data_IF_756929967915
#
_entry.id   IF_756929967915
#
_cell.length_a   1.000
_cell.length_b   1.000
_cell.length_c   1.000
_cell.angle_alpha   90.00
_cell.angle_beta   90.00
_cell.angle_gamma   90.00
#
_symmetry.space_group_name_H-M   'P 1'
#
loop_
_entity.id
_entity.type
_entity.pdbx_description
1 polymer ?
#
# COMPACT_ATOMS: atom_id res chain seq x y z
N UNK A 1 -20.59 4.61 -32.15
CA UNK A 1 -19.80 4.89 -33.53
C UNK A 1 -18.21 3.91 -33.75
N UNK A 2 -17.81 3.25 -32.64
CA UNK A 2 -16.52 2.87 -33.11
C UNK A 2 -16.80 1.44 -32.79
N UNK A 3 -16.01 0.71 -33.43
CA UNK A 3 -16.32 -1.16 -32.64
C UNK A 3 -15.26 -1.51 -31.76
N UNK A 4 -14.68 -3.18 -31.95
CA UNK A 4 -14.29 -3.00 -30.43
C UNK A 4 -12.72 -2.95 -31.35
N UNK A 5 -12.15 -2.82 -32.27
CA UNK A 5 -11.07 -2.09 -33.27
C UNK A 5 -10.81 -1.17 -32.71
N UNK A 6 -11.56 -0.15 -32.25
CA UNK A 6 -11.31 1.53 -32.40
C UNK A 6 -11.37 1.93 -33.74
N UNK A 7 -12.26 1.04 -34.72
CA UNK A 7 -12.67 1.62 -36.22
C UNK A 7 -13.97 1.59 -36.18
N UNK A 8 -14.72 2.82 -37.16
CA UNK A 8 -15.18 3.89 -37.31
C UNK A 8 -16.52 2.58 -37.88
N UNK A 9 -17.94 2.51 -37.51
CA UNK A 9 -18.92 1.11 -37.42
C UNK A 9 -19.62 2.19 -39.16
N UNK A 10 -19.82 0.77 -39.91
CA UNK A 10 -20.51 1.27 -41.84
C UNK A 10 -21.20 2.28 -41.29
N UNK A 11 -22.03 2.33 -40.12
CA UNK A 11 -22.83 3.43 -39.74
C UNK A 11 -22.81 5.35 -39.93
N UNK A 12 -21.79 5.40 -40.23
CA UNK A 12 -21.22 6.62 -39.44
C UNK A 12 -20.27 6.76 -41.33
N UNK A 13 -20.47 8.03 -41.72
CA UNK A 13 -19.81 8.93 -42.81
C UNK A 13 -18.19 8.42 -43.23
N UNK A 14 -17.68 7.74 -42.25
CA UNK A 14 -16.20 7.67 -41.88
C UNK A 14 -16.09 6.13 -41.70
N UNK A 15 -17.08 5.50 -42.07
CA UNK A 15 -16.64 3.87 -42.02
C UNK A 15 -15.84 3.11 -42.25
N UNK A 16 -14.84 2.15 -41.61
CA UNK A 16 -13.66 1.64 -41.84
C UNK A 16 -12.08 2.57 -41.48
N UNK A 17 -12.64 3.69 -40.85
CA UNK A 17 -11.30 4.66 -40.76
C UNK A 17 -11.30 4.01 -38.88
N UNK A 18 -9.87 4.23 -38.76
CA UNK A 18 -9.57 3.71 -37.14
C UNK A 18 -9.90 5.50 -36.75
N UNK A 19 -10.08 5.02 -35.93
CA UNK A 19 -10.67 6.58 -34.58
C UNK A 19 -9.64 7.83 -34.44
N UNK A 20 -8.36 6.61 -33.87
CA UNK A 20 -6.70 7.33 -34.03
C UNK A 20 -6.29 6.17 -34.23
N UNK A 21 -5.60 6.98 -35.48
CA UNK A 21 -4.44 6.26 -36.44
C UNK A 21 -3.22 6.20 -35.23
N UNK A 22 -2.07 5.05 -35.11
CA UNK A 22 -1.08 5.40 -34.98
C UNK A 22 0.12 6.07 -35.15
N UNK A 23 0.77 6.37 -34.50
CA UNK A 23 1.98 7.06 -35.53
C UNK A 23 2.79 6.05 -37.04
N UNK A 24 2.83 5.30 -36.48
CA UNK A 24 3.13 4.05 -37.68
C UNK A 24 2.03 4.04 -38.47
N UNK A 25 0.92 4.09 -38.42
CA UNK A 25 0.46 4.04 -39.88
C UNK A 25 -0.37 5.10 -40.76
N UNK A 26 0.20 6.13 -39.67
CA UNK A 26 0.00 8.08 -40.30
C UNK A 26 1.40 7.91 -41.01
N UNK A 27 2.46 7.61 -40.56
CA UNK A 27 3.38 7.53 -41.46
C UNK A 27 3.51 6.42 -42.79
N UNK A 28 2.84 5.62 -42.86
CA UNK A 28 2.19 4.35 -43.96
C UNK A 28 0.84 5.23 -44.56
N UNK A 29 0.42 6.59 -44.36
CA UNK A 29 -0.06 7.19 -45.02
C UNK A 29 -1.93 7.33 -44.72
N UNK A 30 -1.86 6.89 -43.51
CA UNK A 30 -3.45 6.47 -43.04
C UNK A 30 -4.09 8.03 -42.52
N UNK A 31 -5.38 7.84 -43.22
CA UNK A 31 -5.83 9.44 -42.66
C UNK A 31 -6.32 9.53 -41.61
N UNK A 32 -5.95 10.85 -40.96
CA UNK A 32 -6.62 10.80 -39.58
C UNK A 32 -8.39 11.15 -39.93
N UNK A 33 -8.98 10.70 -38.94
CA UNK A 33 -10.20 9.99 -38.96
C UNK A 33 -10.80 11.73 -38.10
N UNK A 34 -10.03 12.39 -37.10
CA UNK A 34 -10.56 13.77 -36.73
C UNK A 34 -9.95 15.06 -37.73
N UNK A 35 -9.52 14.76 -38.85
CA UNK A 35 -9.67 16.06 -40.25
C UNK A 35 -10.62 15.66 -40.88
N UNK A 36 -10.84 14.25 -41.26
CA UNK A 36 -12.22 14.22 -42.15
C UNK A 36 -13.66 14.57 -41.53
N UNK A 37 -13.57 14.20 -40.02
CA UNK A 37 -14.36 14.63 -39.26
C UNK A 37 -14.75 16.33 -39.16
N UNK A 38 -14.02 17.24 -39.21
CA UNK A 38 -13.84 18.85 -39.50
C UNK A 38 -13.84 19.11 -40.80
N UNK A 39 -13.73 18.90 -41.68
CA UNK A 39 -13.70 18.79 -43.39
C UNK A 39 -15.53 18.40 -43.53
N UNK A 40 -15.77 17.27 -42.92
CA UNK A 40 -17.20 16.99 -43.36
C UNK A 40 -18.41 18.12 -42.73
N UNK A 41 -18.07 18.84 -41.64
CA UNK A 41 -18.64 19.65 -40.50
C UNK A 41 -18.64 20.88 -41.18
N UNK A 42 -17.33 21.41 -41.60
CA UNK A 42 -17.28 22.23 -42.59
C UNK A 42 -17.71 22.60 -43.88
N UNK A 43 -18.24 20.77 -44.48
CA UNK A 43 -18.27 21.21 -45.68
C UNK A 43 -20.34 21.25 -45.77
N UNK A 44 -20.64 20.94 -44.65
CA UNK A 44 -22.24 21.12 -44.01
C UNK A 44 -22.38 22.78 -43.28
N UNK A 45 -21.09 23.25 -43.58
CA UNK A 45 -21.21 24.57 -42.57
C UNK A 45 -21.92 24.74 -41.18
N UNK A 46 -21.74 23.69 -40.50
CA UNK A 46 -22.23 23.67 -39.07
C UNK A 46 -20.77 23.49 -38.22
N UNK A 47 -19.55 23.63 -38.68
CA UNK A 47 -18.41 23.76 -37.86
C UNK A 47 -17.87 25.42 -37.48
N UNK A 48 -18.32 25.27 -35.83
CA UNK A 48 -18.13 26.64 -35.25
C UNK A 48 -16.73 27.31 -35.21
N UNK A 49 -16.25 26.07 -34.48
CA UNK A 49 -14.72 26.49 -34.58
C UNK A 49 -13.88 25.16 -34.22
N UNK A 50 -12.19 25.24 -34.74
CA UNK A 50 -11.57 24.20 -34.30
C UNK A 50 -10.25 24.97 -34.43
N UNK A 51 -10.38 25.37 -33.53
CA UNK A 51 -8.73 25.41 -32.58
C UNK A 51 -7.87 24.76 -32.46
N UNK A 52 -6.44 25.24 -32.32
CA UNK A 52 -5.63 23.67 -32.54
C UNK A 52 -4.98 24.10 -30.80
N UNK A 53 -5.16 23.17 -29.76
CA UNK A 53 -4.77 22.97 -28.56
C UNK A 53 -4.00 21.90 -28.36
N UNK A 54 -2.34 22.44 -27.99
CA UNK A 54 -1.56 21.47 -27.39
C UNK A 54 -1.79 20.63 -25.90
N UNK A 55 -2.24 19.67 -25.84
CA UNK A 55 -2.36 19.14 -24.42
C UNK A 55 -1.83 17.56 -24.40
N UNK A 56 -1.91 17.36 -23.20
CA UNK A 56 -1.05 15.82 -23.01
C UNK A 56 -2.26 14.81 -23.31
N UNK A 57 -2.20 13.68 -24.37
CA UNK A 57 -3.01 12.72 -24.72
C UNK A 57 -2.61 11.63 -24.37
N UNK A 58 -3.81 10.80 -23.41
CA UNK A 58 -3.46 9.46 -23.08
C UNK A 58 -2.97 8.20 -24.12
N UNK A 59 -2.26 7.48 -23.51
CA UNK A 59 -1.44 6.85 -24.57
C UNK A 59 -1.80 5.28 -23.76
N UNK A 60 -1.59 4.20 -24.45
CA UNK A 60 -1.27 2.84 -24.08
C UNK A 60 0.13 2.84 -23.37
N UNK A 61 -0.10 2.62 -21.57
CA UNK A 61 1.43 2.24 -21.64
C UNK A 61 2.58 0.90 -21.89
N UNK A 62 1.50 0.05 -23.08
CA UNK A 62 2.53 -1.37 -23.55
C UNK A 62 2.97 -0.79 -24.66
N UNK A 63 2.05 -0.33 -25.37
CA UNK A 63 2.13 -0.04 -26.85
C UNK A 63 1.89 0.90 -27.53
N UNK A 64 2.01 2.32 -26.36
CA UNK A 64 2.07 3.53 -27.08
C UNK A 64 0.79 4.22 -28.00
N UNK A 65 -0.06 3.17 -28.26
CA UNK A 65 -1.22 3.68 -29.27
C UNK A 65 -1.97 4.89 -28.16
N UNK A 66 -2.51 6.04 -28.88
CA UNK A 66 -3.83 6.89 -28.34
C UNK A 66 -4.85 6.05 -27.96
N UNK A 67 -5.72 6.62 -27.06
CA UNK A 67 -6.39 5.81 -26.37
C UNK A 67 -7.73 6.26 -26.95
N UNK A 68 -8.63 5.97 -26.91
CA UNK A 68 -10.07 6.57 -27.40
C UNK A 68 -10.83 6.41 -26.29
N UNK A 69 -12.39 7.11 -25.80
CA UNK A 69 -13.50 6.97 -25.29
C UNK A 69 -14.26 6.39 -25.88
N UNK A 70 -15.20 4.77 -25.41
CA UNK A 70 -16.25 4.17 -25.98
C UNK A 70 -16.87 3.84 -24.64
N UNK A 71 -18.52 3.58 -25.03
CA UNK A 71 -19.27 3.11 -24.26
C UNK A 71 -19.17 1.87 -24.42
N UNK A 72 -19.31 0.49 -23.43
CA UNK A 72 -18.88 -0.70 -23.43
C UNK A 72 -19.89 -1.03 -22.32
N UNK A 73 -20.59 -2.24 -22.33
CA UNK A 73 -20.55 -3.12 -21.04
C UNK A 73 -20.03 -3.38 -19.89
N UNK A 74 -20.37 -3.45 -19.21
CA UNK A 74 -19.47 -3.99 -17.63
C UNK A 74 -20.65 -3.91 -16.65
N UNK A 75 -19.70 -4.38 -15.90
CA UNK A 75 -20.27 -5.30 -14.14
C UNK A 75 -20.06 -3.92 -13.52
N UNK A 76 -21.17 -3.60 -12.28
CA UNK A 76 -20.85 -2.54 -11.51
C UNK A 76 -21.03 -3.39 -10.18
N UNK A 77 -20.65 -2.56 -8.94
CA UNK A 77 -21.34 -2.64 -7.39
C UNK A 77 -21.42 -1.37 -7.82
N UNK A 78 -23.21 -1.31 -6.79
CA UNK A 78 -23.88 -0.06 -6.85
C UNK A 78 -23.18 0.54 -5.42
N UNK A 79 -22.16 1.50 -5.38
CA UNK A 79 -21.37 1.99 -4.46
C UNK A 79 -22.59 3.13 -4.32
N UNK A 80 -22.98 3.61 -4.91
CA UNK A 80 -23.79 5.18 -5.05
C UNK A 80 -24.69 4.85 -4.21
N UNK A 81 -25.44 3.42 -4.04
CA UNK A 81 -26.64 3.15 -3.03
C UNK A 81 -26.61 4.41 -1.79
N UNK A 82 -27.60 5.19 -1.04
CA UNK A 82 -27.59 5.78 -0.16
C UNK A 82 -27.17 4.99 0.94
N UNK A 83 -27.83 4.14 1.36
CA UNK A 83 -27.17 2.57 2.41
C UNK A 83 -26.04 2.68 2.71
N UNK A 84 -25.32 2.24 1.30
CA UNK A 84 -23.68 1.27 1.27
C UNK A 84 -22.90 2.62 1.57
N UNK A 85 -23.32 4.12 0.79
CA UNK A 85 -22.54 5.39 0.90
C UNK A 85 -22.12 5.41 2.61
N UNK A 86 -23.50 5.68 3.17
CA UNK A 86 -23.70 5.65 4.73
C UNK A 86 -22.90 5.03 5.55
N UNK A 87 -23.01 3.95 5.17
CA UNK A 87 -22.40 2.44 5.74
C UNK A 87 -20.46 2.64 5.53
N UNK A 88 -20.02 3.00 4.84
CA UNK A 88 -18.62 3.67 4.12
C UNK A 88 -18.61 4.54 4.69
N UNK A 89 -19.01 5.46 5.04
CA UNK A 89 -18.61 6.82 5.72
C UNK A 89 -18.87 6.64 7.40
N UNK A 90 -20.07 5.85 7.63
CA UNK A 90 -19.63 5.24 9.30
C UNK A 90 -18.21 4.59 9.47
N UNK A 91 -18.01 3.64 8.94
CA UNK A 91 -17.08 2.88 9.06
C UNK A 91 -15.70 3.19 9.20
N UNK A 92 -15.83 4.13 8.17
CA UNK A 92 -14.39 5.11 7.85
C UNK A 92 -14.43 5.39 9.48
N UNK A 93 -15.38 6.31 9.72
CA UNK A 93 -14.68 6.95 11.33
C UNK A 93 -14.48 6.43 12.54
N UNK A 94 -14.61 5.05 11.97
CA UNK A 94 -13.99 3.95 13.27
C UNK A 94 -12.79 3.79 13.38
N UNK A 95 -11.90 4.16 12.44
CA UNK A 95 -10.45 4.16 11.92
C UNK A 95 -9.75 4.72 12.51
N UNK A 96 -8.61 4.56 12.85
CA UNK A 96 -7.44 5.24 13.38
C UNK A 96 -6.75 5.89 12.35
N UNK A 97 -6.74 7.00 11.81
CA UNK A 97 -5.77 6.74 10.72
C UNK A 97 -4.89 7.96 11.18
N UNK A 98 -3.33 8.07 10.84
CA UNK A 98 -2.25 8.56 10.93
C UNK A 98 -1.66 8.93 9.76
N UNK A 99 -1.57 10.51 9.49
CA UNK A 99 -2.54 11.03 10.17
C UNK A 99 -4.22 10.97 10.05
N UNK A 100 -4.66 11.76 10.88
CA UNK A 100 -6.14 12.06 10.85
C UNK A 100 -6.90 12.65 9.57
N UNK A 101 -6.04 13.59 9.35
CA UNK A 101 -6.37 14.41 7.96
C UNK A 101 -6.94 13.71 6.45
N UNK A 102 -5.82 12.80 6.50
CA UNK A 102 -6.40 11.76 5.68
C UNK A 102 -8.16 11.20 5.57
N UNK A 103 -8.00 10.27 6.57
CA UNK A 103 -9.27 9.82 7.19
C UNK A 103 -10.78 10.76 6.96
N UNK A 104 -10.13 12.17 6.97
CA UNK A 104 -11.48 13.00 7.27
C UNK A 104 -10.98 13.68 6.03
N UNK A 105 -10.16 13.92 5.60
CA UNK A 105 -9.82 15.04 3.95
C UNK A 105 -10.18 13.77 2.73
N UNK A 106 -9.04 14.08 2.55
CA UNK A 106 -8.59 12.85 1.19
C UNK A 106 -9.73 11.78 0.80
N UNK A 107 -9.82 10.85 2.17
CA UNK A 107 -10.30 9.69 2.10
C UNK A 107 -11.84 10.05 2.11
N UNK A 108 -11.72 11.03 3.48
CA UNK A 108 -13.06 11.06 3.56
C UNK A 108 -14.27 12.00 2.66
N UNK A 109 -13.84 13.07 2.18
CA UNK A 109 -14.02 13.68 1.14
C UNK A 109 -14.47 12.60 -0.08
N UNK A 110 -13.98 11.98 -0.42
CA UNK A 110 -14.09 10.66 -1.62
C UNK A 110 -15.16 9.78 -1.37
N UNK A 111 -14.92 9.94 -0.90
CA UNK A 111 -15.92 8.81 -0.19
C UNK A 111 -17.85 9.23 -0.07
N UNK A 112 -17.35 10.59 0.34
CA UNK A 112 -18.71 11.01 0.28
C UNK A 112 -19.43 11.94 -1.16
N UNK A 113 -18.11 11.29 -2.48
CA UNK A 113 -18.66 11.49 -3.88
C UNK A 113 -18.42 10.06 -4.29
N UNK A 114 -18.26 9.17 -3.92
CA UNK A 114 -18.07 7.53 -4.36
C UNK A 114 -19.03 7.77 -5.30
N UNK A 115 -18.14 7.16 -6.26
CA UNK A 115 -18.58 6.10 -7.55
C UNK A 115 -19.25 5.26 -7.89
N UNK A 116 -20.03 4.25 -8.24
CA UNK A 116 -19.97 2.69 -8.92
C UNK A 116 -19.06 2.57 -9.52
N UNK A 117 -18.37 1.28 -8.30
CA UNK A 117 -17.31 0.10 -8.75
C UNK A 117 -17.17 -0.51 -9.93
N UNK A 118 -16.86 0.02 -11.27
CA UNK A 118 -16.63 -1.28 -12.03
C UNK A 118 -16.03 -2.03 -11.93
N UNK A 119 -16.38 -3.24 -11.54
CA UNK A 119 -15.91 -4.43 -11.31
C UNK A 119 -15.20 -5.82 -12.40
N UNK A 120 -15.33 -5.43 -13.29
CA UNK A 120 -15.37 -6.23 -14.53
C UNK A 120 -14.26 -5.96 -15.91
N UNK A 121 -13.45 -6.98 -15.92
CA UNK A 121 -11.82 -6.51 -16.90
C UNK A 121 -12.03 -7.33 -18.12
N UNK A 122 -11.89 -6.94 -19.01
CA UNK A 122 -11.44 -7.71 -20.79
C UNK A 122 -9.95 -8.34 -20.35
N UNK A 123 -9.53 -9.25 -19.77
CA UNK A 123 -8.31 -10.14 -19.15
C UNK A 123 -8.29 -11.22 -19.64
N UNK A 124 -7.22 -11.59 -20.46
CA UNK A 124 -7.38 -13.31 -20.44
C UNK A 124 -7.30 -13.74 -19.20
N UNK A 125 -5.81 -13.51 -18.10
CA UNK A 125 -5.60 -14.01 -16.68
C UNK A 125 -6.50 -12.97 -15.62
N UNK A 126 -7.13 -13.49 -14.98
CA UNK A 126 -7.62 -13.28 -13.74
C UNK A 126 -8.76 -13.94 -13.12
N UNK A 127 -9.09 -13.95 -11.73
CA UNK A 127 -10.01 -14.02 -11.24
C UNK A 127 -11.16 -14.37 -12.25
N UNK A 128 -11.86 -15.21 -12.64
CA UNK A 128 -13.34 -14.90 -13.49
C UNK A 128 -14.41 -14.35 -12.67
N UNK A 129 -15.13 -13.73 -13.79
CA UNK A 129 -16.16 -13.11 -12.77
C UNK A 129 -17.62 -14.85 -12.67
N UNK A 130 -18.02 -14.51 -11.65
CA UNK A 130 -19.02 -16.02 -11.55
C UNK A 130 -20.18 -16.00 -11.70
N UNK A 131 -20.52 -15.29 -12.71
CA UNK A 131 -22.01 -14.99 -13.36
C UNK A 131 -22.01 -15.91 -14.55
N UNK A 132 -23.50 -17.01 -14.74
CA UNK A 132 -23.75 -17.72 -15.41
C UNK A 132 -25.01 -16.44 -16.17
N UNK A 133 -24.74 -16.36 -17.79
CA UNK A 133 -26.02 -15.34 -18.23
C UNK A 133 -26.57 -16.57 -19.37
N UNK A 134 -27.69 -16.59 -19.51
CA UNK A 134 -28.56 -17.51 -20.54
C UNK A 134 -28.62 -16.98 -21.56
N UNK A 135 -28.15 -17.60 -22.84
CA UNK A 135 -27.68 -17.06 -24.35
C UNK A 135 -29.62 -16.77 -25.04
N UNK A 136 -30.41 -17.74 -24.19
CA UNK A 136 -32.03 -17.51 -24.76
C UNK A 136 -32.88 -16.49 -23.98
N UNK A 137 -32.76 -15.98 -22.92
CA UNK A 137 -33.92 -15.23 -22.24
C UNK A 137 -32.77 -14.11 -21.52
N UNK A 138 -31.58 -14.10 -21.19
CA UNK A 138 -30.92 -13.11 -20.77
C UNK A 138 -30.94 -13.37 -19.19
N UNK A 139 -31.54 -14.41 -18.64
CA UNK A 139 -31.32 -14.81 -17.06
C UNK A 139 -30.03 -14.95 -16.64
N UNK A 140 -29.76 -14.17 -15.84
CA UNK A 140 -28.45 -14.16 -14.53
C UNK A 140 -28.38 -15.00 -13.29
N UNK A 141 -27.36 -15.95 -13.28
CA UNK A 141 -26.76 -16.87 -12.05
C UNK A 141 -25.77 -16.60 -11.42
N UNK A 142 -25.88 -16.04 -10.09
CA UNK A 142 -24.06 -15.77 -9.78
C UNK A 142 -23.74 -17.37 -8.68
N UNK A 143 -22.74 -18.26 -8.83
CA UNK A 143 -22.41 -18.99 -8.28
C UNK A 143 -21.62 -19.32 -7.68
N UNK A 144 -22.03 -19.19 -6.17
CA UNK A 144 -20.92 -18.83 -4.79
C UNK A 144 -19.61 -19.82 -4.26
N UNK A 145 -19.76 -21.45 -4.77
CA UNK A 145 -18.70 -22.51 -4.64
C UNK A 145 -18.58 -23.67 -5.70
N UNK A 146 -17.46 -23.91 -5.68
CA UNK A 146 -17.67 -25.21 -6.59
C UNK A 146 -18.39 -26.25 -6.39
N UNK A 147 -19.04 -26.69 -5.09
CA UNK A 147 -19.99 -27.59 -4.80
C UNK A 147 -21.35 -27.13 -5.64
N UNK A 148 -21.61 -26.04 -5.75
CA UNK A 148 -22.98 -24.96 -6.11
C UNK A 148 -22.80 -25.31 -7.55
N UNK A 149 -21.60 -24.94 -8.42
CA UNK A 149 -20.86 -25.60 -9.34
C UNK A 149 -21.10 -26.18 -9.78
N UNK A 150 -21.17 -27.88 -9.78
CA UNK A 150 -20.76 -29.04 -9.63
C UNK A 150 -22.45 -29.08 -9.49
N UNK A 151 -23.03 -29.01 -8.59
CA UNK A 151 -24.76 -29.26 -8.38
C UNK A 151 -25.69 -28.47 -9.83
N UNK A 152 -25.44 -27.34 -10.14
CA UNK A 152 -26.16 -26.73 -11.14
C UNK A 152 -25.79 -26.53 -12.50
N UNK A 153 -24.47 -27.46 -12.67
CA UNK A 153 -23.78 -27.79 -14.22
C UNK A 153 -24.61 -29.22 -14.54
N UNK A 154 -24.26 -29.68 -15.70
CA UNK A 154 -24.23 -30.94 -15.91
C UNK A 154 -23.09 -31.98 -16.55
N UNK A 155 -21.85 -30.75 -16.29
CA UNK A 155 -20.61 -30.80 -16.98
C UNK A 155 -19.47 -30.56 -16.33
N UNK A 156 -19.48 -30.02 -15.20
CA UNK A 156 -18.24 -29.41 -14.30
C UNK A 156 -17.39 -31.02 -14.10
N UNK A 157 -16.15 -30.62 -13.81
CA UNK A 157 -15.06 -31.79 -13.90
C UNK A 157 -14.88 -31.98 -12.20
N UNK A 158 -14.71 -32.73 -11.74
CA UNK A 158 -14.67 -32.76 -10.62
C UNK A 158 -13.52 -32.14 -9.62
N UNK A 159 -12.02 -31.97 -10.52
CA UNK A 159 -11.29 -31.30 -10.48
C UNK A 159 -11.33 -29.85 -10.75
N UNK A 160 -12.45 -29.72 -10.93
CA UNK A 160 -12.31 -27.91 -11.96
C UNK A 160 -10.92 -27.03 -11.77
N UNK A 161 -10.53 -26.71 -12.98
CA UNK A 161 -9.93 -25.57 -12.53
C UNK A 161 -10.43 -24.52 -13.01
N UNK A 162 -10.66 -22.80 -11.97
CA UNK A 162 -11.91 -21.94 -11.68
C UNK A 162 -11.16 -21.41 -12.62
N UNK A 163 -9.82 -21.19 -13.81
CA UNK A 163 -9.10 -20.23 -14.52
C UNK A 163 -9.60 -20.42 -15.71
N UNK A 164 -9.76 -19.44 -16.23
CA UNK A 164 -9.87 -19.51 -18.13
C UNK A 164 -9.07 -20.79 -18.56
N UNK A 165 -9.32 -21.11 -19.90
CA UNK A 165 -10.49 -21.31 -20.42
C UNK A 165 -11.39 -22.70 -20.02
N UNK A 166 -10.93 -23.25 -18.51
CA UNK A 166 -11.64 -24.45 -18.25
C UNK A 166 -12.99 -24.08 -17.10
N UNK A 167 -12.60 -22.76 -16.28
CA UNK A 167 -14.59 -23.23 -15.84
C UNK A 167 -15.04 -22.13 -17.09
N UNK A 168 -15.08 -21.86 -17.89
CA UNK A 168 -15.77 -20.96 -19.76
C UNK A 168 -16.50 -22.34 -19.99
N UNK A 169 -16.06 -23.51 -19.72
CA UNK A 169 -16.37 -24.58 -20.75
C UNK A 169 -17.47 -25.24 -19.56
N UNK A 170 -17.67 -24.75 -18.38
CA UNK A 170 -18.89 -25.15 -17.88
C UNK A 170 -20.10 -24.98 -17.83
N UNK A 171 -21.20 -25.67 -17.88
CA UNK A 171 -22.37 -24.70 -18.66
C UNK A 171 -23.67 -25.54 -17.77
N UNK A 172 -24.58 -24.80 -17.55
CA UNK A 172 -25.45 -24.50 -16.43
C UNK A 172 -27.19 -24.13 -17.28
N UNK A 173 -27.48 -25.24 -16.66
CA UNK A 173 -29.22 -24.99 -16.99
C UNK A 173 -29.94 -23.67 -16.70
N UNK A 174 -30.82 -22.80 -17.52
CA UNK A 174 -31.28 -21.62 -16.98
C UNK A 174 -32.47 -22.08 -15.85
N UNK A 175 -33.00 -21.49 -14.93
CA UNK A 175 -33.90 -22.21 -13.99
C UNK A 175 -35.56 -21.14 -14.59
N UNK A 176 -35.61 -20.63 -15.66
CA UNK A 176 -36.32 -19.71 -15.84
C UNK A 176 -37.10 -19.88 -17.65
N UNK A 177 -35.94 -20.83 -18.51
CA UNK A 177 -36.46 -21.12 -19.63
C UNK A 177 -35.82 -22.65 -20.19
N UNK A 178 -34.89 -23.23 -19.18
CA UNK A 178 -34.39 -24.04 -19.62
C UNK A 178 -33.30 -24.39 -20.90
N UNK A 179 -33.24 -23.13 -21.22
CA UNK A 179 -32.06 -22.55 -21.74
C UNK A 179 -30.43 -22.94 -21.62
N UNK A 180 -29.50 -22.74 -22.35
CA UNK A 180 -27.99 -22.92 -22.05
C UNK A 180 -27.67 -21.48 -21.02
N UNK A 181 -27.24 -21.70 -19.92
CA UNK A 181 -26.42 -20.29 -19.75
C UNK A 181 -24.62 -20.48 -19.38
N UNK A 182 -24.15 -19.68 -20.35
CA UNK A 182 -22.74 -19.95 -20.11
C UNK A 182 -21.86 -18.62 -19.06
N UNK A 183 -21.13 -19.14 -18.71
CA UNK A 183 -20.10 -18.02 -18.09
C UNK A 183 -20.28 -16.58 -18.60
N UNK A 184 -20.12 -15.36 -18.06
CA UNK A 184 -20.00 -14.14 -18.76
C UNK A 184 -18.10 -14.18 -18.65
N UNK A 185 -17.47 -13.61 -20.18
CA UNK A 185 -15.79 -13.84 -20.13
C UNK A 185 -15.43 -12.53 -19.51
N UNK A 186 -15.62 -11.71 -18.66
CA UNK A 186 -15.02 -11.04 -17.51
C UNK A 186 -14.46 -11.64 -16.52
N UNK A 187 -12.98 -11.20 -16.28
CA UNK A 187 -12.27 -11.68 -15.41
C UNK A 187 -12.87 -10.27 -14.00
N UNK A 188 -12.98 -10.48 -12.89
CA UNK A 188 -13.20 -9.46 -11.65
C UNK A 188 -11.77 -8.74 -11.81
N UNK A 189 -11.35 -7.83 -11.30
CA UNK A 189 -10.91 -6.32 -10.79
C UNK A 189 -9.95 -7.03 -9.93
N UNK A 190 -8.69 -7.08 -9.96
CA UNK A 190 -7.72 -7.35 -8.83
C UNK A 190 -7.60 -6.37 -7.79
N UNK A 191 -8.24 -5.18 -7.94
CA UNK A 191 -8.44 -4.37 -6.53
C UNK A 191 -9.55 -5.42 -5.58
N UNK A 192 -10.62 -5.83 -6.46
CA UNK A 192 -11.74 -6.74 -5.61
C UNK A 192 -10.68 -7.97 -5.13
N UNK A 193 -9.85 -8.34 -5.52
CA UNK A 193 -9.23 -9.79 -5.20
C UNK A 193 -7.93 -9.66 -4.03
N UNK A 194 -7.45 -8.40 -4.17
CA UNK A 194 -6.66 -7.78 -3.05
C UNK A 194 -7.90 -6.91 -1.91
N UNK A 195 -8.46 -6.72 -2.40
CA UNK A 195 -9.69 -6.28 -0.80
C UNK A 195 -10.04 -7.30 -0.21
N UNK A 196 -10.74 -8.21 -0.96
CA UNK A 196 -10.89 -9.82 -0.34
C UNK A 196 -9.81 -10.27 0.84
N UNK A 197 -9.23 -9.98 0.82
CA UNK A 197 -7.88 -10.23 1.50
C UNK A 197 -7.76 -10.95 3.36
N UNK A 198 -8.62 -9.89 3.80
CA UNK A 198 -8.59 -10.10 4.98
C UNK A 198 -9.82 -11.64 5.63
N UNK A 199 -10.76 -12.56 4.79
CA UNK A 199 -11.35 -13.52 4.94
C UNK A 199 -10.75 -14.53 3.78
N UNK A 200 -10.46 -14.17 2.17
CA UNK A 200 -9.87 -14.89 1.79
C UNK A 200 -8.69 -15.48 2.00
N UNK A 201 -8.40 -15.23 2.58
CA UNK A 201 -6.77 -16.13 2.68
C UNK A 201 -7.29 -16.74 4.11
N UNK A 202 -7.75 -17.12 4.59
CA UNK A 202 -8.70 -17.90 5.80
C UNK A 202 -9.38 -19.11 5.09
N UNK A 203 -9.74 -18.38 3.73
CA UNK A 203 -10.82 -19.29 2.94
C UNK A 203 -12.35 -19.58 4.11
N UNK A 204 -12.41 -18.09 4.47
CA UNK A 204 -13.81 -17.87 4.79
C UNK A 204 -14.70 -17.70 3.82
N UNK A 205 -15.56 -18.36 4.09
CA UNK A 205 -16.60 -18.78 5.10
C UNK A 205 -16.75 -20.03 5.39
N UNK A 206 -16.13 -21.04 4.74
CA UNK A 206 -15.52 -22.16 4.59
C UNK A 206 -14.88 -23.11 5.45
N UNK A 207 -13.70 -21.86 5.91
CA UNK A 207 -12.92 -22.54 6.70
C UNK A 207 -12.23 -22.01 7.51
N UNK A 208 -11.31 -22.01 8.39
CA UNK A 208 -10.60 -21.09 9.67
C UNK A 208 -11.64 -20.06 10.14
N UNK A 209 -13.02 -20.31 10.16
CA UNK A 209 -13.80 -19.42 10.71
C UNK A 209 -13.40 -18.45 12.17
N UNK A 210 -12.94 -19.26 12.69
CA UNK A 210 -12.64 -19.08 13.94
C UNK A 210 -11.31 -18.31 14.28
N UNK A 211 -10.53 -18.64 13.35
CA UNK A 211 -8.81 -17.47 13.30
C UNK A 211 -9.50 -16.26 12.25
N UNK A 212 -10.36 -16.31 11.71
CA UNK A 212 -10.88 -15.04 10.86
C UNK A 212 -11.27 -13.99 11.93
N UNK A 213 -12.16 -14.65 12.48
CA UNK A 213 -13.35 -14.30 13.51
C UNK A 213 -12.31 -13.38 14.83
N UNK A 214 -11.28 -14.00 15.06
CA UNK A 214 -10.15 -13.43 15.95
C UNK A 214 -9.01 -12.44 15.28
N UNK A 215 -8.93 -12.60 13.98
CA UNK A 215 -7.75 -11.69 13.55
C UNK A 215 -8.64 -10.31 12.73
N UNK A 216 -10.17 -10.60 12.75
CA UNK A 216 -10.49 -9.48 12.09
C UNK A 216 -11.76 -8.20 13.11
N UNK A 217 -11.54 -7.21 12.91
CA UNK A 217 -10.21 -6.56 11.89
C UNK A 217 -8.55 -6.98 12.14
N UNK A 218 -7.94 -6.25 11.16
CA UNK A 218 -6.77 -5.72 11.33
C UNK A 218 -6.26 -4.97 12.25
N UNK A 219 -5.31 -5.33 13.23
CA UNK A 219 -5.15 -3.89 14.29
C UNK A 219 -4.32 -3.25 13.81
N UNK A 220 -3.27 -2.97 12.51
CA UNK A 220 -2.78 -2.02 11.54
C UNK A 220 -2.80 -3.13 10.26
N UNK A 221 -2.38 -1.46 9.50
CA UNK A 221 -2.13 -1.81 8.10
C UNK A 221 -0.97 -0.47 7.95
N UNK A 222 -0.35 -0.58 7.09
CA UNK A 222 0.41 0.88 6.53
C UNK A 222 1.03 0.55 4.81
N UNK A 223 0.68 1.79 4.35
CA UNK A 223 0.91 2.15 2.87
C UNK A 223 1.33 3.41 2.34
N UNK A 224 1.48 3.78 1.02
CA UNK A 224 1.41 5.15 0.86
C UNK A 224 0.07 5.62 0.33
N UNK A 225 0.41 7.22 0.35
CA UNK A 225 -0.99 8.11 0.68
C UNK A 225 -1.88 7.43 -1.16
N UNK A 226 -1.11 6.97 -1.96
CA UNK A 226 -2.22 6.60 -3.10
C UNK A 226 -3.24 5.52 -3.06
N UNK A 227 -2.86 5.06 -2.12
CA UNK A 227 -3.84 3.63 -1.65
C UNK A 227 -5.01 4.24 -1.06
N UNK A 228 -5.77 5.23 -0.68
CA UNK A 228 -6.69 6.06 -0.36
C UNK A 228 -7.54 5.61 -1.49
N UNK A 229 -6.79 5.61 -3.06
CA UNK A 229 -7.59 5.83 -4.29
C UNK A 229 -7.58 3.65 -4.44
N UNK A 230 -7.21 3.36 -3.94
CA UNK A 230 -6.44 1.88 -4.45
C UNK A 230 -6.91 0.83 -3.28
N UNK A 231 -6.27 0.11 -2.47
CA UNK A 231 -6.16 -0.85 -1.65
C UNK A 231 -7.27 -0.34 0.14
N UNK A 232 -6.54 0.81 0.40
CA UNK A 232 -7.38 1.03 1.72
C UNK A 232 -8.92 1.16 1.30
N UNK A 233 -9.57 1.76 -0.19
CA UNK A 233 -10.82 1.09 -0.07
C UNK A 233 -11.16 0.59 -0.56
N UNK A 234 -10.80 -0.48 -1.49
CA UNK A 234 -11.25 -1.75 -1.73
C UNK A 234 -11.09 -2.97 -0.48
N UNK A 235 -10.25 -2.83 0.57
CA UNK A 235 -10.71 -3.58 1.76
C UNK A 235 -11.63 -2.97 2.42
N UNK A 236 -12.15 -1.85 2.22
CA UNK A 236 -13.14 -0.81 3.38
C UNK A 236 -14.61 -1.09 2.22
N UNK A 237 -14.41 -0.92 1.41
CA UNK A 237 -15.59 -1.55 0.19
C UNK A 237 -16.45 -2.85 0.42
N UNK A 238 -15.22 -3.39 0.28
CA UNK A 238 -15.67 -5.22 0.28
C UNK A 238 -15.85 -5.45 1.83
N UNK A 239 -15.73 -4.92 2.61
CA UNK A 239 -15.49 -5.15 4.06
C UNK A 239 -16.85 -4.48 4.94
N UNK A 240 -17.20 -3.35 4.03
CA UNK A 240 -18.66 -2.66 4.31
C UNK A 240 -19.73 -3.77 3.62
N UNK A 241 -19.43 -4.28 2.70
CA UNK A 241 -20.61 -4.89 2.05
C UNK A 241 -21.00 -6.05 2.26
N UNK A 242 -19.62 -6.67 2.92
CA UNK A 242 -19.79 -8.06 3.73
C UNK A 242 -20.43 -8.43 5.06
N UNK A 243 -19.88 -7.44 5.80
CA UNK A 243 -19.87 -7.28 7.76
C UNK A 243 -20.52 -5.81 8.13
N UNK A 244 -20.45 -4.60 7.00
CA UNK A 244 -20.92 -3.70 7.85
C UNK A 244 -19.92 -3.18 9.11
N UNK A 245 -18.73 -3.48 8.43
CA UNK A 245 -17.56 -3.42 9.71
C UNK A 245 -16.05 -2.54 8.73
N UNK A 246 -15.58 -2.07 9.55
CA UNK A 246 -13.83 -1.24 8.96
C UNK A 246 -13.10 -2.81 8.87
N UNK A 247 -12.16 -3.20 7.68
CA UNK A 247 -11.37 -4.25 7.76
C UNK A 247 -10.01 -3.97 8.55
N UNK A 248 -9.74 -2.78 9.31
CA UNK A 248 -8.53 -2.52 10.00
C UNK A 248 -9.11 -1.22 11.01
N UNK A 249 -8.07 -1.48 12.26
CA UNK A 249 -8.30 -0.70 13.28
C UNK A 249 -7.24 1.08 13.15
N UNK A 250 -6.23 0.45 13.00
CA UNK A 250 -5.01 1.54 12.43
C UNK A 250 -4.76 1.63 11.42
N UNK A 251 -4.33 2.77 10.95
CA UNK A 251 -3.40 3.02 9.50
C UNK A 251 -2.83 4.38 9.78
N UNK A 252 -1.73 4.07 9.39
CA UNK A 252 -0.49 4.67 9.09
C UNK A 252 -0.35 4.84 7.51
N UNK A 253 -0.55 6.02 7.16
CA UNK A 253 -0.61 6.69 5.74
C UNK A 253 1.02 7.13 5.33
N UNK A 254 1.60 6.19 4.53
CA UNK A 254 3.07 6.85 4.14
C UNK A 254 3.19 8.00 3.02
N UNK A 255 4.12 8.76 3.28
CA UNK A 255 4.64 9.48 1.80
C UNK A 255 5.37 8.90 1.38
N UNK A 256 5.44 9.67 -0.04
CA UNK A 256 6.32 8.66 -0.75
C UNK A 256 8.29 9.29 -0.89
N UNK A 257 8.67 8.63 -1.04
CA UNK A 257 10.60 8.60 -1.34
C UNK A 257 10.71 9.41 -2.79
N UNK A 258 10.80 10.42 -2.45
CA UNK A 258 11.54 11.40 -3.26
C UNK A 258 13.32 11.39 -3.39
N UNK A 259 13.68 11.63 -4.46
CA UNK A 259 14.97 11.57 -4.59
C UNK A 259 15.66 13.23 -3.94
N UNK A 260 16.85 13.09 -4.02
CA UNK A 260 17.82 14.30 -3.14
C UNK A 260 16.70 15.82 -3.27
N UNK A 261 16.66 16.12 -4.19
CA UNK A 261 15.89 17.66 -4.55
C UNK A 261 14.32 17.45 -4.64
N UNK A 262 13.87 16.71 -4.28
CA UNK A 262 12.30 16.29 -3.85
C UNK A 262 11.74 15.84 -4.91
N UNK A 263 12.46 15.40 -5.88
CA UNK A 263 11.46 14.79 -7.37
C UNK A 263 11.32 13.53 -7.03
N UNK A 264 10.16 12.68 -8.07
CA UNK A 264 9.45 11.37 -7.41
C UNK A 264 10.46 10.74 -8.70
N UNK A 265 10.98 9.46 -7.87
CA UNK A 265 11.80 8.84 -8.57
C UNK A 265 11.18 8.02 -9.62
N UNK A 266 11.64 7.84 -10.91
CA UNK A 266 11.50 6.67 -11.65
C UNK A 266 12.70 6.50 -12.72
N UNK A 267 12.56 5.05 -13.24
CA UNK A 267 13.80 4.60 -14.04
C UNK A 267 13.81 5.41 -14.81
N UNK A 268 12.84 5.74 -15.69
CA UNK A 268 12.63 6.49 -17.13
C UNK A 268 13.50 7.88 -16.92
N UNK A 269 13.78 8.65 -15.52
CA UNK A 269 14.24 9.93 -15.28
C UNK A 269 16.19 9.68 -14.78
N UNK A 270 16.05 8.30 -14.55
CA UNK A 270 17.22 8.04 -14.27
C UNK A 270 17.77 8.14 -12.69
N UNK A 271 16.70 8.50 -11.85
CA UNK A 271 16.65 9.37 -10.29
C UNK A 271 16.34 8.16 -9.48
N UNK A 272 16.35 6.98 -9.98
CA UNK A 272 15.55 6.08 -9.09
C UNK A 272 16.85 4.98 -8.19
N UNK A 273 17.13 4.86 -6.82
CA UNK A 273 17.58 4.35 -6.06
C UNK A 273 17.68 2.65 -6.20
N UNK A 274 18.11 2.04 -6.63
CA UNK A 274 17.83 0.39 -6.60
C UNK A 274 18.06 0.50 -5.07
N UNK A 275 17.08 -0.24 -4.62
CA UNK A 275 16.96 -0.77 -3.05
C UNK A 275 17.87 -1.67 -2.79
N UNK A 276 18.73 -3.13 -3.42
CA UNK A 276 19.30 -3.93 -2.93
C UNK A 276 20.57 -2.79 -2.64
N UNK A 277 20.67 -2.08 -3.83
CA UNK A 277 22.41 -1.76 -4.06
C UNK A 277 22.27 -0.60 -2.62
N UNK A 278 21.31 0.07 -2.28
CA UNK A 278 21.73 0.87 -0.70
C UNK A 278 21.76 0.03 0.44
N UNK A 279 20.55 -1.35 0.08
CA UNK A 279 20.90 -2.45 1.11
C UNK A 279 22.80 -2.90 1.47
N UNK A 280 22.97 -3.39 0.08
CA UNK A 280 24.31 -3.74 0.62
C UNK A 280 25.05 -2.50 0.92
N UNK A 281 25.10 -1.38 0.97
CA UNK A 281 26.02 -0.06 0.89
C UNK A 281 25.96 -0.05 2.37
N UNK A 282 24.44 0.44 3.22
CA UNK A 282 24.63 1.08 4.20
C UNK A 282 23.82 -0.19 5.48
N UNK A 283 23.66 -1.77 4.88
CA UNK A 283 22.69 -2.42 5.61
C UNK A 283 21.37 -2.03 6.18
N UNK A 284 20.49 -2.75 6.05
CA UNK A 284 18.97 -2.71 6.54
C UNK A 284 18.86 -1.83 7.79
N UNK A 285 19.58 -1.74 9.01
CA UNK A 285 18.88 -1.29 10.18
C UNK A 285 19.83 0.41 10.08
N UNK A 286 20.24 0.79 9.27
CA UNK A 286 20.67 1.89 8.96
C UNK A 286 19.43 2.72 7.75
N UNK A 287 19.13 2.18 6.89
CA UNK A 287 17.92 2.65 6.12
C UNK A 287 16.77 2.53 7.06
N UNK A 288 16.55 1.80 8.21
CA UNK A 288 15.17 1.37 9.06
C UNK A 288 15.62 3.01 9.99
N UNK A 289 16.02 2.56 10.28
CA UNK A 289 16.46 4.15 11.47
C UNK A 289 16.28 5.49 10.74
N UNK A 290 17.22 5.92 9.21
CA UNK A 290 16.78 7.17 8.51
C UNK A 290 15.68 7.12 8.53
N UNK A 291 14.61 6.34 8.01
CA UNK A 291 13.22 6.13 7.79
C UNK A 291 12.45 7.00 9.16
N UNK A 292 12.59 6.24 9.77
CA UNK A 292 11.97 6.41 11.31
C UNK A 292 12.05 7.64 11.51
N UNK A 293 13.63 8.04 12.06
CA UNK A 293 14.25 9.16 12.52
C UNK A 293 14.10 10.41 12.01
N UNK A 294 14.32 10.33 10.34
CA UNK A 294 14.18 11.71 9.36
C UNK A 294 12.93 12.96 9.66
N UNK A 295 11.79 12.35 9.21
CA UNK A 295 10.49 12.94 9.16
C UNK A 295 10.09 12.29 9.58
N UNK A 296 8.46 12.74 10.04
CA UNK A 296 7.29 11.64 10.42
C UNK A 296 6.80 10.89 9.02
N UNK A 297 6.20 9.88 9.22
CA UNK A 297 6.14 8.58 7.77
C UNK A 297 5.18 9.09 6.90
N UNK A 298 3.99 10.32 7.32
CA UNK A 298 2.72 10.37 6.22
C UNK A 298 3.77 11.62 5.27
N UNK A 299 4.66 12.20 5.65
CA UNK A 299 5.49 13.22 5.30
C UNK A 299 6.11 12.50 3.53
N UNK A 300 6.36 13.21 2.41
CA UNK A 300 7.47 12.94 1.38
C UNK A 300 8.71 13.06 2.03
N UNK A 301 9.67 11.90 1.48
CA UNK A 301 10.95 11.66 2.33
C UNK A 301 11.61 11.55 1.11
N UNK A 302 13.07 12.71 1.25
CA UNK A 302 14.12 12.48 0.34
C UNK A 302 14.91 11.42 0.68
N UNK A 303 15.38 10.58 -0.13
CA UNK A 303 16.50 9.58 -0.06
C UNK A 303 17.81 10.16 -0.97
N UNK A 304 18.78 10.21 0.29
CA UNK A 304 20.57 10.17 -0.13
C UNK A 304 21.38 9.55 0.93
N UNK A 305 21.89 8.82 0.33
CA UNK A 305 23.17 7.89 0.51
C UNK A 305 24.22 9.05 2.03
N UNK A 306 24.52 10.03 1.59
CA UNK A 306 25.22 10.77 2.73
C UNK A 306 24.30 11.17 3.88
N UNK A 307 23.04 11.31 4.22
CA UNK A 307 22.09 11.07 5.34
C UNK A 307 21.97 10.21 6.03
N UNK A 308 21.61 9.16 5.26
CA UNK A 308 21.49 7.19 5.66
C UNK A 308 22.70 7.32 7.12
N UNK A 309 24.22 7.25 6.14
CA UNK A 309 25.50 7.53 6.42
C UNK A 309 25.67 8.12 8.10
N UNK A 310 25.24 9.48 7.68
CA UNK A 310 24.98 10.32 8.66
C UNK A 310 24.15 9.91 10.32
N UNK A 311 22.82 9.21 9.78
CA UNK A 311 21.80 8.80 11.06
C UNK A 311 22.43 7.27 11.21
N UNK A 312 23.18 6.75 10.72
CA UNK A 312 24.11 5.72 11.15
C UNK A 312 25.22 5.69 12.05
N UNK A 313 26.18 6.53 11.99
CA UNK A 313 27.05 7.30 12.75
C UNK A 313 26.39 7.99 13.97
N UNK A 314 25.27 8.91 13.60
CA UNK A 314 25.03 9.59 14.86
C UNK A 314 24.34 8.41 15.82
N UNK A 315 23.75 7.73 15.41
CA UNK A 315 23.05 6.70 16.52
C UNK A 315 23.52 5.59 16.82
N UNK A 316 23.83 4.48 15.84
CA UNK A 316 24.31 3.16 15.81
C UNK A 316 25.58 3.38 16.21
N UNK A 317 26.43 3.95 15.51
CA UNK A 317 28.29 4.56 15.49
C UNK A 317 28.69 4.75 16.90
N UNK A 318 27.47 6.22 17.59
CA UNK A 318 27.83 6.01 18.71
C UNK A 318 27.48 4.95 20.11
N UNK A 319 26.36 4.37 20.03
CA UNK A 319 25.99 3.62 20.67
C UNK A 319 26.74 2.64 20.95
N UNK A 320 27.12 1.96 19.55
CA UNK A 320 28.05 0.83 18.94
C UNK A 320 29.65 0.97 20.39
N UNK A 321 30.19 3.23 20.01
CA UNK A 321 31.30 3.00 20.62
C UNK A 321 31.05 2.97 22.23
N UNK A 322 30.11 3.39 22.76
CA UNK A 322 29.85 3.37 24.33
C UNK A 322 29.39 1.88 24.58
N UNK A 323 29.01 0.76 24.12
CA UNK A 323 29.40 -0.25 24.55
C UNK A 323 30.49 -1.04 24.07
N UNK A 324 30.89 -1.01 23.21
CA UNK A 324 33.00 -1.44 23.10
C UNK A 324 33.91 -0.69 24.07
N UNK A 325 33.23 0.60 24.65
CA UNK A 325 34.24 1.39 26.03
C UNK A 325 33.85 0.63 26.58
N UNK A 326 32.48 0.08 27.01
CA UNK A 326 32.07 -0.80 28.73
C UNK A 326 32.73 -2.15 28.38
N UNK A 327 32.51 -2.75 27.45
CA UNK A 327 33.46 -4.26 26.88
C UNK A 327 34.87 -4.37 27.09
N UNK A 328 35.38 -3.04 26.40
CA UNK A 328 37.05 -3.17 27.20
C UNK A 328 37.40 -2.77 27.97
N UNK A 329 36.89 -2.22 28.88
CA UNK A 329 36.92 -1.97 30.22
C UNK A 329 36.55 -3.32 31.44
N UNK A 330 35.38 -3.31 31.20
CA UNK A 330 35.01 -4.61 31.99
C UNK A 330 35.74 -5.88 31.81
N UNK A 331 36.30 -6.16 30.57
CA UNK A 331 37.58 -7.30 30.02
C UNK A 331 38.76 -6.88 30.41
N UNK A 332 39.58 -5.49 30.62
CA UNK A 332 40.68 -5.55 31.47
C UNK A 332 40.61 -5.66 32.73
N UNK A 333 38.88 -5.54 33.76
CA UNK A 333 39.31 -5.72 35.15
C UNK A 333 38.72 -6.73 35.52
N UNK A 334 38.14 -7.82 34.56
CA UNK A 334 37.48 -8.99 34.60
C UNK A 334 36.28 -8.61 35.57
N UNK A 335 35.62 -7.85 35.10
CA UNK A 335 34.18 -7.47 35.69
C UNK A 335 33.15 -8.66 35.14
N UNK A 336 32.71 -8.68 36.44
CA UNK A 336 31.39 -9.54 36.52
C UNK A 336 30.50 -9.23 36.98
N UNK A 337 29.03 -8.64 36.34
CA UNK A 337 27.99 -7.81 36.94
C UNK A 337 26.88 -8.91 37.68
N UNK A 338 27.26 -10.40 37.68
CA UNK A 338 26.35 -11.14 38.75
C UNK A 338 27.40 -11.24 40.09
N UNK A 339 28.52 -11.10 40.12
CA UNK A 339 28.70 -10.51 41.55
C UNK A 339 27.93 -9.11 42.14
N UNK A 340 27.45 -8.52 41.45
CA UNK A 340 27.26 -6.96 42.26
C UNK A 340 25.83 -6.92 41.85
N UNK A 341 25.50 -5.93 43.06
CA UNK A 341 24.19 -5.47 43.14
C UNK A 341 24.10 -4.23 43.11
N UNK A 342 23.02 -3.30 42.33
CA UNK A 342 22.95 -2.09 41.94
C UNK A 342 21.93 -1.48 43.14
N UNK A 343 22.56 -1.11 44.25
CA UNK A 343 21.93 -0.42 45.15
C UNK A 343 21.82 1.31 45.14
N UNK A 344 20.59 1.87 44.36
CA UNK A 344 20.43 3.39 43.85
C UNK A 344 20.14 4.24 44.93
N UNK A 345 20.17 4.06 45.98
CA UNK A 345 20.67 5.34 46.93
C UNK A 345 21.45 5.64 47.51
N UNK A 346 22.90 4.26 47.27
CA UNK A 346 24.66 4.49 47.34
C UNK A 346 25.26 5.38 46.01
N UNK A 347 24.32 5.32 45.20
CA UNK A 347 25.15 5.54 43.77
C UNK A 347 25.29 7.23 43.72
N UNK A 348 26.36 7.89 43.05
CA UNK A 348 26.63 9.27 42.74
C UNK A 348 25.70 10.15 41.98
N UNK A 349 25.49 10.86 42.07
CA UNK A 349 25.01 12.23 41.15
C UNK A 349 24.63 11.40 39.87
N UNK A 350 25.78 11.28 39.08
CA UNK A 350 25.83 10.85 37.99
C UNK A 350 24.79 9.96 37.27
N UNK A 351 25.06 8.89 38.24
CA UNK A 351 24.86 7.26 37.45
C UNK A 351 23.15 7.15 38.04
N UNK A 352 23.06 8.11 39.39
CA UNK A 352 20.72 8.11 39.17
C UNK A 352 20.94 8.93 37.99
N UNK A 353 21.28 10.41 37.93
CA UNK A 353 20.97 11.12 36.57
C UNK A 353 20.99 10.00 35.65
N UNK A 354 21.70 9.23 35.16
CA UNK A 354 21.50 8.69 33.79
C UNK A 354 20.52 7.62 33.74
N UNK A 355 20.26 6.52 34.70
CA UNK A 355 19.10 5.94 35.47
C UNK A 355 17.43 6.42 35.22
N UNK A 356 17.77 7.58 35.78
CA UNK A 356 16.78 8.64 35.82
C UNK A 356 16.29 8.86 34.29
N UNK A 357 17.25 8.79 33.17
CA UNK A 357 16.64 9.29 32.15
C UNK A 357 16.27 8.23 30.86
N UNK A 358 17.36 7.10 31.42
CA UNK A 358 16.70 5.94 30.78
C UNK A 358 15.34 5.55 31.81
N UNK A 359 15.01 5.16 32.67
CA UNK A 359 13.35 5.44 32.92
C UNK A 359 12.52 6.40 32.61
N UNK A 360 13.04 7.35 32.16
CA UNK A 360 11.61 8.50 31.64
C UNK A 360 11.99 8.02 29.96
N UNK A 361 12.95 7.82 29.39
CA UNK A 361 12.79 7.09 27.97
C UNK A 361 11.99 6.09 27.85
N UNK A 362 12.20 4.87 28.59
CA UNK A 362 11.37 3.59 28.26
C UNK A 362 9.92 4.21 28.62
N UNK A 363 9.08 4.61 29.60
CA UNK A 363 8.42 5.24 29.95
C UNK A 363 7.72 6.41 28.25
N UNK A 364 8.98 6.92 28.03
CA UNK A 364 7.72 7.67 26.79
C UNK A 364 7.98 6.75 25.95
N UNK A 365 9.00 6.14 25.42
CA UNK A 365 8.96 5.44 23.98
C UNK A 365 8.02 4.41 24.28
N UNK A 366 7.47 3.77 25.45
CA UNK A 366 6.67 2.75 25.15
C UNK A 366 5.04 3.59 25.44
N UNK A 367 4.97 4.60 25.71
CA UNK A 367 3.84 5.32 25.16
C UNK A 367 3.92 6.18 24.06
N UNK A 368 4.81 6.36 23.43
CA UNK A 368 4.71 6.79 21.85
C UNK A 368 4.47 5.68 20.79
N UNK A 369 5.19 4.72 21.07
CA UNK A 369 4.83 3.66 20.08
C UNK A 369 3.10 2.99 20.29
N UNK A 370 3.14 3.12 21.69
CA UNK A 370 2.06 2.50 21.82
C UNK A 370 0.66 3.63 21.04
N UNK A 371 1.29 4.46 20.38
CA UNK A 371 0.12 5.47 19.92
C UNK A 371 0.79 6.00 18.43
N UNK A 372 1.69 4.98 18.03
CA UNK A 372 2.26 5.18 16.44
C UNK A 372 3.03 6.07 16.31
N UNK A 373 3.75 7.10 17.26
CA UNK A 373 4.63 8.31 17.73
C UNK A 373 5.99 7.36 17.11
N UNK A 374 6.40 7.17 15.81
CA UNK A 374 7.52 6.20 15.88
C UNK A 374 8.83 7.43 15.25
N UNK A 375 8.79 8.64 15.02
CA UNK A 375 9.74 10.13 14.57
C UNK A 375 10.25 10.09 16.02
N UNK A 376 8.89 10.65 16.68
CA UNK A 376 9.57 10.92 17.98
C UNK A 376 10.47 10.21 19.15
N UNK A 377 9.93 8.79 18.91
CA UNK A 377 10.31 7.75 19.62
C UNK A 377 12.16 7.55 19.31
N UNK A 378 12.55 7.38 17.50
CA UNK A 378 13.56 7.79 17.34
C UNK A 378 14.44 8.59 17.69
N UNK A 379 14.10 9.59 17.75
CA UNK A 379 14.63 10.75 18.01
C UNK A 379 14.79 10.88 19.47
N UNK A 380 14.12 10.65 20.98
CA UNK A 380 14.42 10.07 21.82
C UNK A 380 15.00 8.81 22.43
N UNK A 381 15.28 7.77 21.27
CA UNK A 381 16.44 7.46 21.86
C UNK A 381 17.76 7.88 20.92
N UNK A 382 17.91 8.48 19.88
CA UNK A 382 18.83 9.19 19.64
C UNK A 382 19.65 10.47 20.41
N UNK A 383 18.79 11.11 21.11
CA UNK A 383 18.93 12.05 22.35
C UNK A 383 19.21 11.60 23.53
N UNK A 384 19.06 10.42 24.25
CA UNK A 384 19.68 9.70 25.41
C UNK A 384 20.77 8.82 24.78
N UNK A 385 21.11 8.29 23.56
CA UNK A 385 22.27 7.79 23.27
C UNK A 385 23.38 9.24 23.11
N UNK A 386 22.87 10.60 22.73
CA UNK A 386 23.73 10.78 22.74
C UNK A 386 24.65 11.35 24.32
N UNK A 387 23.31 11.87 24.96
CA UNK A 387 23.49 11.99 26.58
C UNK A 387 24.25 11.36 27.22
N UNK A 388 24.49 9.81 26.95
CA UNK A 388 24.74 8.55 27.07
C UNK A 388 26.24 8.18 27.13
N UNK A 389 26.97 8.59 25.58
CA UNK A 389 28.33 8.91 25.22
C UNK A 389 28.97 9.88 25.42
N UNK A 390 28.23 10.97 25.08
CA UNK A 390 28.69 12.09 25.31
C UNK A 390 28.27 13.32 26.91
N UNK A 391 27.89 12.58 27.61
CA UNK A 391 27.61 13.31 28.95
C UNK A 391 28.16 12.64 30.13
N UNK A 392 27.57 11.25 30.16
CA UNK A 392 27.54 10.20 31.15
C UNK A 392 29.05 9.24 30.89
N UNK A 393 29.24 8.81 30.02
CA UNK A 393 30.25 7.76 29.35
C UNK A 393 31.42 9.23 29.61
N UNK A 394 31.71 9.94 29.12
CA UNK A 394 32.69 11.11 29.06
C UNK A 394 33.15 11.71 29.94
N UNK A 395 32.27 11.99 31.26
CA UNK A 395 32.51 12.65 32.30
C UNK A 395 32.67 11.31 33.11
N UNK A 396 32.67 10.43 33.18
CA UNK A 396 33.01 9.29 34.01
C UNK A 396 33.94 8.26 33.83
N UNK A 397 34.68 8.29 32.66
CA UNK A 397 35.53 7.75 32.29
C UNK A 397 36.90 7.55 32.81
N UNK A 398 37.43 8.59 33.59
CA UNK A 398 38.06 8.12 34.44
C UNK A 398 38.00 7.25 35.97
N UNK A 399 36.73 7.21 36.37
CA UNK A 399 36.37 5.90 37.24
C UNK A 399 36.24 4.40 36.84
N UNK A 400 36.16 4.49 35.31
CA UNK A 400 36.94 2.78 34.52
C UNK A 400 38.14 2.98 34.20
N UNK A 401 39.20 3.78 34.50
CA UNK A 401 40.24 3.91 34.43
C UNK A 401 41.29 3.80 35.60
N UNK A 402 40.58 4.38 36.76
CA UNK A 402 40.89 3.73 38.47
C UNK A 402 41.45 2.21 38.69
N UNK A 403 42.77 2.09 39.29
CA UNK A 403 43.06 1.22 39.93
C UNK A 403 42.39 0.50 40.85
N UNK A 404 41.90 -0.70 40.66
CA UNK A 404 41.31 -2.01 41.40
C UNK A 404 40.31 -1.87 41.46
N UNK A 405 39.12 -2.36 41.87
CA UNK A 405 37.86 -2.55 42.34
C UNK A 405 36.89 -1.83 43.22
N UNK A 406 37.37 -0.34 43.23
CA UNK A 406 36.81 0.05 44.53
C UNK A 406 35.40 0.22 44.08
N UNK A 407 33.94 0.26 45.04
CA UNK A 407 32.76 0.53 45.00
C UNK A 407 32.25 1.59 44.41
N UNK A 408 33.11 2.68 43.80
CA UNK A 408 32.59 3.72 43.05
C UNK A 408 33.19 3.28 41.48
N UNK A 409 33.89 2.88 41.58
CA UNK A 409 33.71 1.98 39.74
C UNK A 409 33.23 0.67 39.76
N UNK A 410 32.71 -0.05 40.62
CA UNK A 410 32.30 -0.52 40.63
C UNK A 410 30.69 -0.44 39.76
N UNK A 411 30.11 0.65 41.16
CA UNK A 411 29.01 1.18 40.67
C UNK A 411 28.69 1.85 39.40
N UNK A 412 29.70 2.46 38.77
CA UNK A 412 30.01 2.64 37.06
C UNK A 412 29.58 1.80 36.21
N UNK A 413 30.36 0.61 36.29
CA UNK A 413 30.26 -0.58 35.30
C UNK A 413 29.02 -1.45 35.82
N UNK A 414 28.15 -1.18 36.71
CA UNK A 414 26.43 -1.77 37.24
C UNK A 414 25.94 -0.57 36.36
N UNK A 415 26.13 0.59 36.79
CA UNK A 415 25.15 1.89 36.05
C UNK A 415 25.45 1.55 34.42
N UNK A 416 26.09 1.21 33.58
CA UNK A 416 26.62 1.12 32.29
C UNK A 416 26.00 -0.28 32.06
N UNK A 417 26.22 -0.83 32.63
CA UNK A 417 25.44 -2.50 32.17
C UNK A 417 23.69 -2.46 31.98
#
# INVERSE_FOLDING_TARGET
>A
MVDEAGVMKPETPFAGMRAKPTKKEMEAGAINCDVEVLKELEGRGILFSAPKVEHEYPHCWRCDTPLIYYARESWFIKMTDPEVKANLIANNKTINWIPETIGTGRFGAWLENVQDWGISRNRYWGTPLNIWQCEDCGEMMSIGSIEELKEKSDNCPDNIELHRPYVDAVTCKCPKCQGTMKRVPEVIDCWFDSGSMPFAQHHYPFENKEVFEQQFPAKFISEAVDQTRGWFYSLLAISTLLFNKAPYENVIVLGHVQDADGQKMSKSKGNAVDPFDALQKHGADAIRWYFYENSAPWVPNRFKDEWVSEGQRKFMGTFWNTYAFFVLYANIDDFDATKYTLEYDKLPVMDKWILSKLNTLVKTVDNNLANYKITETARALEDFVDELSNWYVRRCRERFWAKGMEQDKINAYMTLY
#
